data_IF_283256807227
#
_entry.id   IF_283256807227
#
_cell.length_a   1.000
_cell.length_b   1.000
_cell.length_c   1.000
_cell.angle_alpha   90.00
_cell.angle_beta   90.00
_cell.angle_gamma   90.00
#
_symmetry.space_group_name_H-M   'P 1'
#
loop_
_entity.id
_entity.type
_entity.pdbx_description
1 polymer ?
#
# COMPACT_ATOMS: atom_id res chain seq x y z
N UNK A 1 -22.08 -64.81 -72.94
CA UNK A 1 -20.98 -64.73 -72.17
C UNK A 1 -20.73 -63.36 -71.82
N UNK A 2 -21.07 -62.44 -70.98
CA UNK A 2 -21.33 -61.23 -70.36
C UNK A 2 -20.42 -61.03 -68.99
N UNK A 3 -18.86 -60.49 -69.24
CA UNK A 3 -18.48 -60.49 -67.71
C UNK A 3 -18.36 -59.59 -67.42
N UNK A 4 -19.10 -59.79 -65.73
CA UNK A 4 -19.17 -58.08 -65.34
C UNK A 4 -17.89 -57.43 -64.57
N UNK A 5 -17.50 -56.92 -64.59
CA UNK A 5 -15.73 -56.04 -63.84
C UNK A 5 -16.97 -55.07 -62.78
N UNK A 6 -16.53 -55.71 -61.27
CA UNK A 6 -16.67 -54.57 -60.24
C UNK A 6 -15.62 -53.90 -59.74
N UNK A 7 -16.37 -52.57 -60.15
CA UNK A 7 -14.83 -51.46 -59.58
C UNK A 7 -15.60 -51.22 -57.86
N UNK A 8 -14.02 -51.44 -57.19
CA UNK A 8 -14.74 -51.00 -55.98
C UNK A 8 -13.36 -50.15 -55.90
N UNK A 9 -14.82 -48.86 -55.69
CA UNK A 9 -14.09 -47.77 -55.41
C UNK A 9 -14.07 -47.77 -53.66
N UNK A 10 -12.66 -47.11 -53.35
CA UNK A 10 -12.24 -46.67 -52.36
C UNK A 10 -12.21 -45.48 -51.76
N UNK A 11 -13.64 -44.97 -50.48
CA UNK A 11 -13.51 -44.18 -50.16
C UNK A 11 -12.49 -43.69 -49.18
N UNK A 12 -11.64 -42.86 -49.90
CA UNK A 12 -9.95 -42.19 -48.65
C UNK A 12 -11.26 -41.23 -47.95
N UNK A 13 -11.35 -41.71 -46.30
CA UNK A 13 -11.97 -40.49 -45.89
C UNK A 13 -10.85 -39.39 -45.41
N UNK A 14 -10.56 -37.89 -45.99
CA UNK A 14 -9.48 -36.90 -45.85
C UNK A 14 -10.37 -36.67 -44.11
N UNK A 15 -9.87 -36.95 -43.08
CA UNK A 15 -10.20 -36.00 -41.77
C UNK A 15 -9.30 -34.96 -41.87
N UNK A 16 -10.12 -33.69 -42.30
CA UNK A 16 -9.47 -32.22 -42.18
C UNK A 16 -9.56 -32.02 -40.72
N UNK A 17 -8.35 -32.54 -39.83
CA UNK A 17 -8.25 -31.85 -38.45
C UNK A 17 -8.18 -30.46 -38.73
N UNK A 18 -9.41 -29.30 -38.26
CA UNK A 18 -9.42 -27.77 -38.13
C UNK A 18 -8.14 -27.46 -37.37
N UNK A 19 -7.46 -27.26 -37.32
CA UNK A 19 -6.22 -26.62 -36.43
C UNK A 19 -7.20 -24.86 -36.63
N UNK A 20 -7.73 -24.82 -35.37
CA UNK A 20 -7.81 -23.76 -34.89
C UNK A 20 -6.86 -22.72 -34.24
N UNK A 21 -6.99 -21.99 -35.17
CA UNK A 21 -5.58 -20.57 -35.08
C UNK A 21 -6.01 -20.03 -33.69
N UNK A 22 -6.12 -19.95 -32.59
CA UNK A 22 -5.60 -19.31 -31.65
C UNK A 22 -5.36 -18.05 -31.88
N UNK A 23 -6.40 -16.34 -32.55
CA UNK A 23 -5.56 -15.45 -32.50
C UNK A 23 -4.87 -15.03 -30.78
N UNK A 24 -3.63 -15.21 -30.83
CA UNK A 24 -2.70 -14.91 -29.90
C UNK A 24 -2.94 -13.01 -30.32
N UNK A 25 -3.79 -12.31 -28.62
CA UNK A 25 -3.71 -11.33 -28.99
C UNK A 25 -2.59 -10.94 -27.80
N UNK A 26 -1.70 -9.91 -28.43
CA UNK A 26 -0.88 -9.20 -27.26
C UNK A 26 -1.00 -8.37 -26.51
N UNK A 27 -0.65 -7.63 -25.63
CA UNK A 27 -0.79 -6.48 -24.56
C UNK A 27 0.44 -5.83 -24.53
N UNK A 28 0.27 -4.02 -24.57
CA UNK A 28 1.27 -3.79 -24.01
C UNK A 28 0.81 -2.70 -23.55
N UNK A 29 1.83 -2.85 -22.08
CA UNK A 29 1.63 -2.24 -20.74
C UNK A 29 3.16 -1.81 -19.62
N UNK A 30 2.24 -1.30 -18.25
CA UNK A 30 3.98 -1.22 -17.85
C UNK A 30 3.48 -1.25 -16.16
N UNK A 31 4.82 -1.28 -15.82
CA UNK A 31 4.18 -2.21 -14.07
C UNK A 31 3.99 -0.09 -13.40
N UNK A 32 2.94 -1.00 -12.70
CA UNK A 32 2.26 -0.17 -11.44
C UNK A 32 2.91 -0.72 -10.07
N UNK A 33 3.57 -0.28 -8.88
CA UNK A 33 3.56 -0.13 -7.73
C UNK A 33 2.50 -0.41 -7.19
N UNK A 34 2.04 -1.44 -6.09
CA UNK A 34 0.48 -1.58 -5.74
C UNK A 34 0.38 -1.02 -4.68
N UNK A 35 1.65 -0.71 -4.00
CA UNK A 35 0.71 0.20 -2.41
C UNK A 35 2.38 1.30 -2.76
N UNK A 36 1.38 2.16 -2.90
CA UNK A 36 2.95 3.76 -2.36
C UNK A 36 2.63 4.90 -1.43
N UNK A 37 3.04 5.04 -0.47
CA UNK A 37 2.66 5.65 0.35
C UNK A 37 3.64 6.91 0.63
N UNK A 38 2.85 7.72 0.78
CA UNK A 38 2.95 9.31 0.57
C UNK A 38 3.50 9.43 2.53
N UNK A 39 5.04 9.51 2.51
CA UNK A 39 5.41 10.10 4.39
C UNK A 39 5.20 11.24 3.97
N UNK A 40 4.18 12.16 5.06
CA UNK A 40 4.30 13.49 5.44
C UNK A 40 4.25 13.85 6.87
N UNK A 41 4.65 15.37 6.92
CA UNK A 41 4.93 15.86 8.24
C UNK A 41 3.39 15.62 9.07
N UNK A 42 3.52 15.67 9.83
CA UNK A 42 1.97 15.64 10.81
C UNK A 42 1.99 16.81 11.80
N UNK A 43 3.30 17.30 11.91
CA UNK A 43 3.32 18.47 13.01
C UNK A 43 4.41 19.24 11.76
N UNK A 44 4.58 20.71 12.36
CA UNK A 44 5.37 21.58 11.27
C UNK A 44 6.78 22.00 12.21
N UNK A 45 7.84 22.01 11.42
CA UNK A 45 8.99 22.36 12.45
C UNK A 45 10.48 22.38 11.38
N UNK A 46 11.50 22.18 12.24
CA UNK A 46 13.15 22.20 11.46
C UNK A 46 12.87 20.17 11.22
N UNK A 47 13.22 20.03 9.96
CA UNK A 47 13.30 18.42 9.96
C UNK A 47 14.68 18.06 9.62
N UNK A 48 15.20 16.80 10.53
CA UNK A 48 16.70 16.31 10.32
C UNK A 48 16.43 14.91 9.29
N UNK A 49 16.60 14.67 8.40
CA UNK A 49 16.50 13.43 7.65
C UNK A 49 17.41 13.13 8.71
N UNK A 50 17.15 11.02 8.19
CA UNK A 50 18.37 9.94 7.92
C UNK A 50 18.85 9.90 6.57
N UNK A 51 20.20 9.65 7.24
CA UNK A 51 20.90 9.56 5.47
C UNK A 51 20.20 7.90 4.94
N UNK A 52 19.11 8.20 4.14
CA UNK A 52 18.10 7.73 3.24
C UNK A 52 18.14 8.32 2.28
N UNK A 53 18.87 7.20 0.93
CA UNK A 53 18.47 7.68 -0.26
C UNK A 53 17.28 7.10 -1.17
N UNK A 54 17.49 7.73 -3.00
CA UNK A 54 16.36 7.11 -3.55
C UNK A 54 16.54 5.69 -3.77
N UNK A 55 15.71 5.01 -3.84
CA UNK A 55 16.39 3.54 -4.00
C UNK A 55 17.09 2.56 -2.55
N UNK A 56 16.81 2.90 -1.52
CA UNK A 56 17.06 2.97 -0.42
C UNK A 56 15.81 1.66 0.07
N UNK A 57 16.13 0.37 0.72
CA UNK A 57 15.04 -0.70 1.87
C UNK A 57 14.52 0.04 3.00
N UNK A 58 13.56 0.55 3.17
CA UNK A 58 13.18 0.60 4.62
C UNK A 58 11.50 -0.04 4.84
N UNK A 59 11.84 -0.95 6.65
CA UNK A 59 10.71 -1.70 6.82
C UNK A 59 9.73 -0.61 7.68
N UNK A 60 8.83 -1.65 7.97
CA UNK A 60 7.36 -1.09 8.14
C UNK A 60 7.46 -0.33 9.80
N UNK A 61 7.46 1.22 10.57
CA UNK A 61 8.17 1.69 11.54
C UNK A 61 8.87 1.66 11.65
N UNK A 62 10.04 1.62 10.54
CA UNK A 62 11.85 2.24 10.03
C UNK A 62 11.32 4.28 10.36
N UNK A 63 12.08 4.58 11.55
CA UNK A 63 12.33 5.86 11.25
C UNK A 63 13.23 6.63 9.96
N UNK A 64 12.02 7.82 9.47
CA UNK A 64 12.74 7.95 7.92
C UNK A 64 13.46 9.43 8.39
N UNK A 65 12.60 10.06 9.04
CA UNK A 65 13.06 11.95 9.44
C UNK A 65 12.70 12.13 11.25
N UNK A 66 13.38 12.92 11.57
CA UNK A 66 12.73 13.45 13.09
C UNK A 66 12.70 14.81 13.03
N UNK A 67 11.20 15.49 13.15
CA UNK A 67 11.33 16.87 13.19
C UNK A 67 11.85 17.54 14.64
N UNK A 68 12.72 18.42 14.86
CA UNK A 68 13.08 18.70 16.15
C UNK A 68 11.98 18.79 17.15
N UNK A 69 12.22 18.49 18.48
CA UNK A 69 11.21 17.86 19.09
C UNK A 69 11.29 18.57 20.53
N UNK A 70 12.07 19.93 20.84
CA UNK A 70 12.32 20.23 21.77
C UNK A 70 11.08 21.12 22.33
N UNK A 71 10.65 22.23 21.63
CA UNK A 71 9.27 22.77 21.28
C UNK A 71 8.26 21.65 21.97
N UNK A 72 8.32 20.76 21.37
CA UNK A 72 7.03 19.76 21.68
C UNK A 72 7.25 19.02 23.32
N UNK A 73 8.54 19.07 23.33
CA UNK A 73 8.75 18.57 24.58
C UNK A 73 8.67 19.51 25.59
N UNK A 74 8.53 20.89 25.95
CA UNK A 74 8.30 22.22 26.91
C UNK A 74 6.60 21.84 26.88
N UNK A 75 5.98 21.83 25.74
CA UNK A 75 4.26 22.01 25.47
C UNK A 75 3.98 20.45 25.97
N UNK A 76 3.97 19.43 25.81
CA UNK A 76 4.03 18.23 27.09
C UNK A 76 3.88 18.83 28.55
N UNK A 77 5.68 19.12 28.83
CA UNK A 77 5.77 19.21 30.69
C UNK A 77 4.73 20.38 30.48
N UNK A 78 4.41 21.65 29.77
CA UNK A 78 3.43 22.80 30.72
C UNK A 78 2.33 21.82 30.83
N UNK A 79 1.78 21.14 29.50
CA UNK A 79 0.37 20.56 29.39
C UNK A 79 0.38 19.58 30.79
N UNK A 80 1.28 19.06 31.29
CA UNK A 80 1.34 17.82 32.28
C UNK A 80 1.11 18.63 33.92
N UNK A 81 1.53 20.26 33.69
CA UNK A 81 1.10 20.58 35.12
C UNK A 81 0.26 21.78 34.81
N UNK A 82 -0.65 21.79 33.81
CA UNK A 82 -1.74 22.21 34.08
C UNK A 82 -2.89 21.47 34.43
N UNK A 83 -2.29 20.02 33.98
CA UNK A 83 -3.64 18.93 34.35
C UNK A 83 -3.17 19.05 35.71
N UNK A 84 -2.08 19.00 36.38
CA UNK A 84 -1.62 18.90 37.57
C UNK A 84 -2.30 19.57 38.65
N UNK A 85 -2.66 20.89 38.35
CA UNK A 85 -2.98 22.02 38.70
C UNK A 85 -4.69 21.83 38.59
N UNK A 86 -5.37 21.56 38.00
CA UNK A 86 -6.67 21.38 37.68
C UNK A 86 -6.95 19.86 38.38
N UNK A 87 -6.47 19.04 38.43
CA UNK A 87 -6.67 17.95 40.04
C UNK A 87 -6.39 18.39 41.32
N UNK A 88 -5.34 19.10 41.24
CA UNK A 88 -5.44 19.46 42.40
C UNK A 88 -6.52 20.91 43.06
N UNK A 89 -7.52 21.82 42.08
CA UNK A 89 -8.33 22.43 42.20
C UNK A 89 -9.48 21.80 42.29
N UNK A 90 -9.60 20.43 41.08
CA UNK A 90 -10.67 19.00 42.14
C UNK A 90 -10.82 18.74 43.44
N UNK A 91 -9.61 18.27 44.11
CA UNK A 91 -9.97 17.80 45.01
C UNK A 91 -9.79 18.57 45.99
N UNK A 92 -9.73 20.09 45.94
CA UNK A 92 -9.74 20.85 47.17
C UNK A 92 -11.77 20.87 47.01
N UNK A 93 -12.01 21.48 45.69
CA UNK A 93 -13.51 21.57 45.42
C UNK A 93 -14.16 20.68 45.89
N UNK A 94 -14.17 19.08 45.91
CA UNK A 94 -14.56 18.30 45.91
C UNK A 94 -14.64 18.03 47.33
N UNK A 95 -13.26 17.98 48.54
CA UNK A 95 -13.38 18.21 49.97
C UNK A 95 -14.09 19.19 50.40
N UNK A 96 -14.39 20.13 49.47
CA UNK A 96 -15.81 21.54 49.90
C UNK A 96 -16.93 20.90 49.83
N UNK A 97 -17.25 20.47 48.71
CA UNK A 97 -18.72 19.76 48.13
C UNK A 97 -19.02 18.74 49.54
N UNK A 98 -17.95 17.87 49.81
CA UNK A 98 -18.35 16.61 50.89
C UNK A 98 -18.67 17.29 51.90
N UNK A 99 -17.65 18.40 52.73
CA UNK A 99 -17.86 18.55 54.02
C UNK A 99 -19.28 19.51 54.18
N UNK A 100 -20.14 20.41 52.70
CA UNK A 100 -21.06 21.07 53.00
C UNK A 100 -22.11 19.86 52.56
N UNK A 101 -21.78 18.97 52.21
CA UNK A 101 -22.99 17.55 52.10
C UNK A 101 -23.34 17.18 53.45
N UNK A 102 -22.32 16.63 54.25
CA UNK A 102 -22.14 16.53 55.65
C UNK A 102 -22.54 18.02 56.61
N UNK A 103 -23.06 18.91 56.75
CA UNK A 103 -23.07 20.11 57.14
C UNK A 103 -24.88 20.00 57.16
N UNK A 104 -25.19 19.69 55.62
CA UNK A 104 -26.75 19.72 55.64
C UNK A 104 -27.07 19.05 56.49
N UNK A 105 -26.71 17.56 56.60
CA UNK A 105 -27.55 16.26 57.42
C UNK A 105 -27.32 17.37 58.61
N UNK A 106 -26.83 18.07 59.28
CA UNK A 106 -26.91 18.54 60.73
C UNK A 106 -27.74 20.15 60.70
N UNK A 107 -28.32 20.28 59.50
CA UNK A 107 -29.27 21.40 59.43
C UNK A 107 -28.28 22.71 59.43
N UNK A 108 -27.02 22.83 59.19
CA UNK A 108 -26.13 23.69 59.91
C UNK A 108 -25.84 24.84 58.67
N UNK A 109 -26.05 24.57 57.26
CA UNK A 109 -26.12 24.87 55.98
C UNK A 109 -27.38 25.34 55.64
N UNK A 110 -26.98 26.36 54.33
CA UNK A 110 -28.46 26.24 53.28
C UNK A 110 -27.80 25.70 52.34
N UNK A 111 -29.52 24.99 51.72
CA UNK A 111 -29.12 24.05 49.98
C UNK A 111 -28.62 24.92 48.98
N UNK A 112 -28.54 26.21 49.00
CA UNK A 112 -28.26 27.30 47.78
C UNK A 112 -26.69 26.79 48.00
N UNK A 113 -25.83 26.85 49.35
CA UNK A 113 -24.60 27.05 49.20
C UNK A 113 -23.99 25.54 48.90
N UNK A 114 -24.72 24.60 49.41
CA UNK A 114 -24.36 23.29 48.73
C UNK A 114 -24.28 22.82 47.27
N UNK A 115 -25.62 23.71 46.78
CA UNK A 115 -25.62 23.59 45.42
C UNK A 115 -24.15 24.81 44.72
N UNK A 116 -23.96 25.35 45.04
CA UNK A 116 -22.62 26.17 44.50
C UNK A 116 -21.89 25.24 44.57
N UNK A 117 -21.70 24.81 46.01
CA UNK A 117 -20.38 23.93 45.94
C UNK A 117 -20.40 22.54 44.80
N UNK A 118 -21.58 22.06 44.87
CA UNK A 118 -21.97 21.16 44.13
C UNK A 118 -21.28 21.63 42.31
N UNK A 119 -21.89 22.61 42.48
CA UNK A 119 -21.52 23.78 40.72
C UNK A 119 -19.75 23.71 40.79
N UNK A 120 -18.99 24.21 41.63
CA UNK A 120 -17.98 24.43 41.49
C UNK A 120 -17.29 23.24 41.44
N UNK A 121 -17.57 21.98 42.28
CA UNK A 121 -16.66 20.54 41.73
C UNK A 121 -17.28 19.81 40.51
N UNK A 122 -18.19 20.01 39.95
CA UNK A 122 -18.47 19.64 38.90
C UNK A 122 -17.79 20.17 37.35
N UNK A 123 -17.66 22.05 37.89
CA UNK A 123 -16.60 22.57 37.12
C UNK A 123 -15.45 22.22 37.27
N UNK A 124 -14.63 22.05 38.24
CA UNK A 124 -13.27 21.78 38.52
C UNK A 124 -13.21 20.22 38.21
N UNK A 125 -13.97 19.16 37.96
CA UNK A 125 -14.03 18.07 37.14
C UNK A 125 -14.24 18.05 35.44
N UNK A 126 -15.13 18.60 35.12
CA UNK A 126 -14.84 19.03 33.97
C UNK A 126 -13.23 19.87 33.30
N UNK A 127 -13.15 20.93 34.38
CA UNK A 127 -11.15 21.38 33.96
C UNK A 127 -10.65 20.38 33.69
N UNK A 128 -10.64 19.43 34.51
CA UNK A 128 -9.64 18.19 34.68
C UNK A 128 -9.38 17.52 33.38
N UNK A 129 -11.24 17.29 32.88
CA UNK A 129 -11.34 16.56 31.42
C UNK A 129 -10.53 17.19 30.19
N UNK A 130 -10.50 18.54 30.19
CA UNK A 130 -9.77 19.73 29.38
C UNK A 130 -8.26 19.41 29.46
N UNK A 131 -7.83 19.75 30.34
CA UNK A 131 -6.44 19.34 30.78
C UNK A 131 -6.03 18.14 30.27
N UNK A 132 -6.68 16.77 31.13
CA UNK A 132 -6.03 15.90 30.27
C UNK A 132 -6.19 15.50 28.66
N UNK A 133 -7.27 16.01 27.64
CA UNK A 133 -7.28 15.95 26.48
C UNK A 133 -5.51 17.01 26.01
N UNK A 134 -5.39 18.03 26.50
CA UNK A 134 -4.58 19.14 26.52
C UNK A 134 -3.35 18.35 26.29
N UNK A 135 -3.00 17.46 27.59
CA UNK A 135 -2.04 16.48 27.76
C UNK A 135 -1.84 15.50 26.98
N UNK A 136 -2.71 14.84 26.67
CA UNK A 136 -2.90 14.07 25.20
C UNK A 136 -2.63 14.52 23.80
N UNK A 137 -2.95 14.82 23.93
CA UNK A 137 -2.65 16.37 22.66
C UNK A 137 -1.50 16.36 22.57
N UNK A 138 -0.83 17.24 23.10
CA UNK A 138 0.37 16.89 23.46
C UNK A 138 1.35 16.39 23.18
N UNK A 139 1.30 15.31 23.60
CA UNK A 139 2.08 13.61 23.77
C UNK A 139 2.01 13.37 22.01
N UNK A 140 0.86 12.94 21.41
CA UNK A 140 0.57 12.83 20.19
C UNK A 140 1.54 13.77 19.48
N UNK A 141 1.31 14.97 19.40
CA UNK A 141 2.12 16.24 18.53
C UNK A 141 3.85 16.08 18.95
N UNK A 142 4.19 15.14 20.36
CA UNK A 142 5.70 14.79 20.21
C UNK A 142 5.72 13.90 19.53
N UNK A 143 4.94 12.69 19.92
CA UNK A 143 4.95 11.60 18.33
C UNK A 143 5.24 12.15 17.33
N UNK A 144 4.58 12.20 16.79
CA UNK A 144 4.08 13.33 15.43
C UNK A 144 5.59 13.73 15.06
N UNK A 145 6.55 13.91 15.82
CA UNK A 145 7.77 14.79 15.51
C UNK A 145 8.67 13.66 14.82
N UNK A 146 8.51 12.34 14.95
CA UNK A 146 9.32 10.46 14.88
C UNK A 146 8.47 10.27 13.58
N UNK A 147 9.01 10.61 12.22
CA UNK A 147 8.17 10.35 11.25
C UNK A 147 8.81 9.03 10.83
N UNK A 148 7.59 7.59 10.60
CA UNK A 148 7.80 6.56 9.97
C UNK A 148 7.12 6.19 9.38
N UNK A 149 8.14 5.02 8.49
CA UNK A 149 7.38 4.55 7.15
C UNK A 149 5.99 3.48 7.94
N UNK A 150 4.73 3.77 7.30
CA UNK A 150 3.65 2.65 7.54
C UNK A 150 3.50 1.06 6.98
N UNK A 151 4.70 1.13 5.77
CA UNK A 151 5.02 0.21 4.79
C UNK A 151 6.66 -0.32 4.65
N UNK A 152 6.64 -1.52 4.49
CA UNK A 152 7.98 -1.99 4.19
C UNK A 152 8.07 -1.63 2.66
N UNK A 153 9.07 -0.88 1.72
CA UNK A 153 9.36 -1.20 0.58
C UNK A 153 10.88 -0.39 0.32
N UNK A 154 10.38 0.44 -0.59
CA UNK A 154 11.83 1.34 -1.30
C UNK A 154 11.37 2.97 -1.63
N UNK A 155 12.37 3.72 -1.39
CA UNK A 155 12.48 4.95 -1.01
C UNK A 155 11.98 5.31 -2.72
N UNK A 156 11.23 6.00 -3.11
CA UNK A 156 10.99 5.96 -4.92
C UNK A 156 11.27 7.61 -4.75
N UNK A 157 10.85 8.26 -4.06
CA UNK A 157 10.92 10.13 -4.39
C UNK A 157 11.63 10.23 -2.71
N UNK A 158 12.44 11.75 -2.64
CA UNK A 158 12.71 12.32 -1.43
C UNK A 158 12.82 14.00 -1.64
N UNK A 159 11.67 14.60 -1.66
CA UNK A 159 11.66 16.25 -1.89
C UNK A 159 12.30 16.78 -1.16
N UNK A 160 12.14 16.44 -0.02
CA UNK A 160 12.81 17.09 1.34
C UNK A 160 14.09 17.34 1.99
N UNK A 161 14.50 18.37 2.43
CA UNK A 161 16.12 18.31 2.78
C UNK A 161 16.23 18.59 4.18
N UNK A 162 17.14 17.80 4.56
CA UNK A 162 17.61 17.79 6.09
C UNK A 162 17.94 19.66 6.28
N UNK A 163 17.11 19.73 7.22
CA UNK A 163 17.69 20.95 8.23
C UNK A 163 16.33 22.39 7.36
N UNK A 164 15.75 21.78 6.52
CA UNK A 164 14.98 22.67 6.22
C UNK A 164 13.62 22.76 6.89
N UNK A 165 12.55 23.65 7.12
CA UNK A 165 11.38 24.21 7.23
C UNK A 165 9.97 23.02 6.73
N UNK A 166 9.53 22.53 7.79
CA UNK A 166 8.20 21.86 6.93
C UNK A 166 7.05 21.88 7.75
N UNK A 167 6.19 22.08 7.06
CA UNK A 167 4.51 22.80 7.41
C UNK A 167 3.66 21.22 7.48
N UNK A 168 2.60 20.90 7.90
CA UNK A 168 1.83 19.76 8.07
C UNK A 168 1.63 19.65 6.76
N UNK A 169 1.20 18.49 5.73
CA UNK A 169 0.92 17.84 5.14
C UNK A 169 2.18 17.88 3.87
N UNK A 170 3.18 18.47 4.06
CA UNK A 170 4.51 18.26 3.23
C UNK A 170 5.05 16.99 3.02
N UNK A 171 5.13 16.70 1.92
CA UNK A 171 5.94 15.54 1.87
C UNK A 171 7.58 15.36 1.86
N UNK A 172 7.76 14.16 2.61
CA UNK A 172 9.07 13.90 2.85
C UNK A 172 9.96 12.93 2.33
N UNK A 173 8.98 11.89 2.29
CA UNK A 173 9.44 10.81 1.72
C UNK A 173 8.21 10.01 0.29
N UNK A 174 8.56 9.23 -0.55
CA UNK A 174 7.46 8.46 -0.95
C UNK A 174 8.25 7.13 -0.86
N UNK A 175 7.20 5.86 -0.18
CA UNK A 175 7.90 4.54 -0.13
C UNK A 175 7.11 3.52 -0.84
N UNK A 176 7.79 3.16 -1.96
CA UNK A 176 6.88 1.78 -2.78
C UNK A 176 7.46 0.57 -2.15
N UNK A 177 6.15 -0.52 -2.30
CA UNK A 177 6.24 -1.71 -2.11
C UNK A 177 6.17 -2.62 -3.30
N UNK A 178 7.33 -3.20 -3.53
CA UNK A 178 7.24 -4.10 -4.42
C UNK A 178 7.21 -5.38 -4.85
N UNK A 179 6.82 -5.94 -3.26
CA UNK A 179 6.81 -7.33 -3.57
C UNK A 179 5.54 -7.83 -4.49
N UNK A 180 4.54 -7.06 -4.40
CA UNK A 180 3.43 -7.26 -5.44
C UNK A 180 3.16 -6.22 -6.47
N UNK A 181 2.91 -6.33 -7.86
CA UNK A 181 2.90 -5.18 -8.69
C UNK A 181 1.93 -5.22 -9.17
N UNK A 182 1.39 -4.50 -9.55
CA UNK A 182 -0.16 -4.45 -10.64
C UNK A 182 0.87 -4.16 -12.18
N UNK A 183 0.40 -5.16 -12.92
CA UNK A 183 0.43 -4.85 -14.39
C UNK A 183 -0.68 -4.02 -15.14
N UNK A 184 -0.46 -3.12 -15.63
CA UNK A 184 -1.60 -2.28 -16.44
C UNK A 184 -1.57 -2.49 -18.03
N UNK A 185 -2.34 -3.00 -18.34
CA UNK A 185 -1.75 -3.32 -19.95
C UNK A 185 -3.17 -2.69 -20.57
N UNK A 186 -2.91 -1.89 -21.88
CA UNK A 186 -4.10 -0.74 -22.41
C UNK A 186 -4.85 -1.82 -23.27
N UNK A 187 -5.99 -1.99 -23.24
CA UNK A 187 -6.55 -3.33 -24.80
C UNK A 187 -7.29 -1.69 -25.10
N UNK A 188 -7.49 -2.14 -27.16
CA UNK A 188 -8.12 -1.56 -27.75
C UNK A 188 -9.88 -2.08 -27.29
N UNK A 189 -10.94 -1.50 -27.92
CA UNK A 189 -11.94 -2.11 -27.82
C UNK A 189 -12.29 -3.46 -28.40
N UNK A 190 -11.52 -4.00 -29.60
CA UNK A 190 -11.41 -5.00 -30.12
C UNK A 190 -10.76 -5.87 -29.84
N UNK A 191 -9.69 -5.57 -28.93
CA UNK A 191 -8.71 -7.22 -28.19
C UNK A 191 -9.87 -6.93 -26.86
N UNK A 192 -10.54 -5.70 -25.84
CA UNK A 192 -10.96 -6.22 -24.83
C UNK A 192 -12.05 -7.21 -24.73
N UNK A 193 -12.81 -7.73 -25.89
CA UNK A 193 -13.40 -9.32 -26.29
C UNK A 193 -12.90 -10.24 -26.18
N UNK A 194 -11.13 -10.56 -25.97
CA UNK A 194 -10.64 -11.63 -25.72
C UNK A 194 -9.84 -11.47 -24.11
N UNK A 195 -10.30 -10.67 -23.20
CA UNK A 195 -9.64 -10.64 -22.01
C UNK A 195 -11.31 -10.59 -20.84
N UNK A 196 -11.12 -11.65 -20.75
CA UNK A 196 -12.26 -11.60 -19.29
C UNK A 196 -11.43 -11.65 -17.59
N UNK A 197 -12.40 -11.70 -16.70
CA UNK A 197 -11.55 -11.55 -15.30
C UNK A 197 -11.33 -12.72 -14.90
N UNK A 198 -10.44 -13.51 -14.76
CA UNK A 198 -9.74 -14.81 -14.14
C UNK A 198 -9.63 -15.46 -15.41
N UNK A 199 -9.26 -15.00 -16.47
CA UNK A 199 -8.32 -15.89 -17.51
C UNK A 199 -6.81 -15.67 -17.48
N UNK A 200 -6.08 -16.84 -17.67
CA UNK A 200 -5.06 -16.77 -17.79
C UNK A 200 -4.17 -16.13 -18.97
N UNK A 201 -3.00 -15.42 -18.61
CA UNK A 201 -2.09 -15.05 -19.58
C UNK A 201 -0.85 -14.90 -19.22
N UNK A 202 0.41 -15.12 -20.29
CA UNK A 202 1.37 -15.41 -19.95
C UNK A 202 2.51 -13.38 -20.10
N UNK A 203 2.97 -13.21 -18.72
CA UNK A 203 3.56 -11.73 -18.46
C UNK A 203 4.63 -12.04 -18.92
N UNK A 204 5.76 -11.17 -19.75
CA UNK A 204 6.81 -10.96 -19.38
C UNK A 204 7.37 -9.29 -19.62
N UNK A 205 8.49 -9.19 -19.15
CA UNK A 205 8.87 -7.49 -19.20
C UNK A 205 9.86 -7.57 -20.43
N UNK A 206 10.13 -6.09 -21.28
CA UNK A 206 10.74 -5.95 -22.37
C UNK A 206 12.49 -6.06 -22.21
N UNK A 207 12.76 -5.89 -21.09
CA UNK A 207 14.17 -6.10 -20.78
C UNK A 207 14.43 -8.14 -20.19
N UNK A 208 13.58 -8.15 -20.11
CA UNK A 208 13.47 -9.94 -20.02
C UNK A 208 12.89 -10.54 -20.53
N UNK A 209 12.69 -10.58 -22.35
CA UNK A 209 11.45 -11.33 -23.00
C UNK A 209 11.19 -13.06 -22.69
N UNK A 210 12.37 -13.72 -22.09
CA UNK A 210 12.91 -14.73 -21.93
C UNK A 210 12.53 -15.40 -20.59
N UNK A 211 11.69 -14.78 -19.57
CA UNK A 211 11.27 -14.78 -18.28
C UNK A 211 9.65 -14.37 -18.53
N UNK A 212 9.27 -15.70 -18.89
CA UNK A 212 7.78 -15.28 -19.16
C UNK A 212 6.93 -16.17 -17.68
N UNK A 213 5.79 -15.42 -17.04
CA UNK A 213 5.21 -16.01 -15.67
C UNK A 213 4.07 -16.02 -16.22
N UNK A 214 3.19 -17.16 -15.63
CA UNK A 214 1.85 -17.38 -15.47
C UNK A 214 1.10 -16.42 -14.66
N UNK A 215 -0.21 -15.58 -14.84
CA UNK A 215 -0.60 -14.59 -14.21
C UNK A 215 -1.71 -14.70 -14.97
N UNK A 216 -3.06 -14.01 -13.45
CA UNK A 216 -4.61 -14.12 -14.14
C UNK A 216 -5.02 -12.74 -14.20
N UNK A 217 -5.76 -12.10 -15.01
CA UNK A 217 -6.14 -10.80 -15.37
C UNK A 217 -7.41 -10.91 -13.75
N UNK A 218 -6.82 -9.60 -13.09
CA UNK A 218 -7.42 -9.44 -12.21
C UNK A 218 -9.20 -8.42 -11.91
N UNK A 219 -8.60 -7.15 -12.98
CA UNK A 219 -9.96 -6.15 -13.26
C UNK A 219 -9.44 -6.03 -14.31
N UNK A 220 -10.81 -5.49 -15.01
CA UNK A 220 -11.16 -5.02 -16.53
C UNK A 220 -11.53 -3.42 -15.88
N UNK A 221 -10.54 -2.37 -16.68
CA UNK A 221 -11.26 -1.04 -16.54
C UNK A 221 -12.71 -0.95 -17.46
N UNK A 222 -13.42 -0.37 -16.54
CA UNK A 222 -14.99 0.08 -17.31
C UNK A 222 -14.90 1.24 -17.91
N UNK A 223 -14.05 1.92 -17.63
CA UNK A 223 -14.08 3.60 -18.91
C UNK A 223 -13.14 3.35 -19.50
N UNK A 224 -13.35 4.23 -20.51
CA UNK A 224 -11.92 4.05 -21.92
C UNK A 224 -11.00 5.43 -21.33
N UNK A 225 -10.05 5.04 -21.24
CA UNK A 225 -8.21 6.08 -21.14
C UNK A 225 -7.88 5.92 -21.88
N UNK A 226 -7.45 7.19 -22.78
CA UNK A 226 -7.05 7.03 -23.95
C UNK A 226 -7.21 6.34 -24.70
N UNK A 227 -8.40 6.05 -25.39
CA UNK A 227 -8.91 5.10 -26.54
C UNK A 227 -8.53 3.39 -26.56
N UNK A 228 -8.37 3.31 -24.93
CA UNK A 228 -7.72 1.91 -23.91
C UNK A 228 -8.72 1.85 -23.13
N UNK A 229 -8.71 0.45 -23.13
CA UNK A 229 -9.18 0.07 -21.37
C UNK A 229 -8.56 -0.92 -20.94
N UNK A 230 -7.90 -0.21 -19.00
CA UNK A 230 -6.70 -0.93 -18.85
C UNK A 230 -7.32 -2.74 -18.13
N UNK A 231 -6.26 -3.43 -18.78
CA UNK A 231 -6.77 -4.70 -18.38
C UNK A 231 -5.87 -4.63 -16.89
N UNK A 232 -6.11 -5.31 -15.74
CA UNK A 232 -5.14 -5.05 -14.86
C UNK A 232 -4.38 -6.31 -14.34
N UNK A 233 -3.38 -6.57 -13.94
CA UNK A 233 -3.03 -8.46 -14.18
C UNK A 233 -1.70 -8.15 -12.50
N UNK A 234 -2.19 -8.88 -11.46
CA UNK A 234 -1.87 -8.96 -10.33
C UNK A 234 -0.24 -9.77 -10.28
N UNK A 235 0.81 -9.52 -9.74
CA UNK A 235 2.17 -10.76 -9.17
C UNK A 235 2.32 -10.40 -8.39
N UNK A 236 2.88 -12.00 -7.68
CA UNK A 236 4.27 -11.58 -6.84
C UNK A 236 5.33 -11.28 -7.58
N UNK A 237 5.85 -10.47 -7.09
CA UNK A 237 7.32 -10.20 -7.89
C UNK A 237 8.77 -10.49 -7.34
N UNK A 238 8.36 -11.78 -7.10
CA UNK A 238 9.76 -12.05 -6.49
C UNK A 238 11.27 -12.35 -7.13
N UNK A 239 11.77 -11.85 -6.07
CA UNK A 239 13.51 -11.15 -6.51
C UNK A 239 13.58 -9.85 -6.97
N UNK A 240 12.40 -8.79 -6.62
CA UNK A 240 12.34 -7.94 -7.45
C UNK A 240 12.59 -7.09 -9.44
N UNK A 241 11.87 -8.29 -9.78
CA UNK A 241 12.87 -8.40 -11.36
C UNK A 241 11.81 -7.08 -11.88
N UNK A 242 10.44 -6.96 -11.76
CA UNK A 242 9.35 -5.52 -12.12
C UNK A 242 9.73 -4.30 -11.47
N UNK A 243 10.33 -3.31 -11.68
CA UNK A 243 9.76 -2.23 -11.13
C UNK A 243 9.26 -1.28 -11.59
N UNK A 244 8.20 -0.17 -10.77
CA UNK A 244 7.56 0.47 -11.27
C UNK A 244 8.05 1.18 -12.25
N UNK A 245 6.89 1.43 -13.60
CA UNK A 245 7.45 2.44 -15.02
C UNK A 245 7.89 1.13 -16.08
N UNK A 246 8.52 0.11 -15.77
CA UNK A 246 9.29 -0.67 -16.83
C UNK A 246 7.52 -1.43 -17.75
N UNK A 247 8.16 -1.46 -18.72
CA UNK A 247 7.25 -2.05 -20.05
C UNK A 247 7.36 -3.88 -20.23
N UNK A 248 5.80 -4.02 -20.02
CA UNK A 248 5.85 -4.78 -19.80
C UNK A 248 4.66 -5.68 -21.53
N UNK A 249 4.54 -7.05 -20.82
CA UNK A 249 3.59 -7.34 -22.32
C UNK A 249 2.96 -8.38 -21.48
N UNK A 250 1.87 -8.82 -22.25
CA UNK A 250 1.02 -9.74 -21.68
C UNK A 250 0.11 -10.86 -23.55
N UNK A 251 0.19 -12.04 -23.20
CA UNK A 251 -0.59 -12.52 -24.31
C UNK A 251 -1.15 -13.66 -23.98
N UNK A 252 -2.37 -13.79 -24.32
CA UNK A 252 -3.75 -15.34 -24.26
C UNK A 252 -2.91 -16.00 -24.80
N UNK A 253 -1.61 -16.54 -25.79
CA UNK A 253 -1.26 -17.12 -25.99
C UNK A 253 -0.45 -18.35 -24.83
N UNK A 254 -1.16 -18.93 -24.30
CA UNK A 254 -0.20 -19.88 -23.40
C UNK A 254 0.71 -20.90 -23.30
N UNK A 255 1.05 -21.15 -25.13
CA UNK A 255 1.67 -22.06 -25.32
C UNK A 255 3.07 -21.26 -25.69
N UNK A 256 3.43 -19.97 -25.63
CA UNK A 256 4.51 -19.47 -25.75
C UNK A 256 5.39 -19.69 -24.24
N UNK A 257 4.95 -20.11 -23.28
CA UNK A 257 5.38 -20.76 -22.20
C UNK A 257 6.51 -22.04 -22.60
N UNK A 258 5.92 -23.11 -23.09
CA UNK A 258 6.00 -24.19 -23.27
C UNK A 258 7.30 -24.10 -24.32
N UNK A 259 7.67 -23.11 -25.04
CA UNK A 259 8.62 -23.35 -25.96
C UNK A 259 10.24 -22.70 -24.97
N UNK A 260 10.44 -21.86 -24.27
CA UNK A 260 11.07 -21.60 -23.55
C UNK A 260 11.58 -22.50 -22.51
N UNK A 261 10.77 -23.23 -21.91
CA UNK A 261 11.06 -24.15 -21.07
C UNK A 261 11.91 -25.28 -21.81
N UNK A 262 11.57 -26.07 -22.88
CA UNK A 262 11.87 -26.77 -23.82
C UNK A 262 13.07 -26.48 -24.23
N UNK A 263 13.76 -25.10 -24.96
CA UNK A 263 14.72 -24.40 -25.22
C UNK A 263 15.92 -24.59 -24.32
N UNK A 264 15.59 -24.26 -23.28
CA UNK A 264 16.17 -24.60 -21.89
C UNK A 264 16.86 -25.99 -21.42
N UNK A 265 15.73 -26.69 -21.51
CA UNK A 265 16.36 -28.09 -21.35
C UNK A 265 17.64 -28.71 -22.95
N UNK A 266 17.11 -28.62 -23.87
CA UNK A 266 17.66 -28.32 -25.18
C UNK A 266 19.33 -28.48 -24.69
N UNK A 267 19.56 -26.97 -24.44
CA UNK A 267 20.73 -26.25 -24.53
C UNK A 267 21.30 -27.30 -22.91
N UNK A 268 20.59 -27.04 -21.93
CA UNK A 268 21.43 -28.18 -20.78
C UNK A 268 21.25 -29.58 -20.97
N UNK A 269 20.73 -30.30 -21.71
CA UNK A 269 21.36 -31.87 -22.44
C UNK A 269 22.68 -31.37 -23.52
N UNK A 270 23.17 -30.28 -24.05
CA UNK A 270 23.96 -30.09 -24.93
C UNK A 270 25.36 -29.80 -24.01
N UNK A 271 25.09 -29.03 -23.21
CA UNK A 271 26.09 -28.54 -22.35
C UNK A 271 26.74 -29.58 -21.37
N UNK A 272 26.37 -30.53 -21.00
CA UNK A 272 26.40 -32.05 -20.21
C UNK A 272 26.94 -32.83 -20.85
N UNK A 273 26.85 -33.09 -22.32
CA UNK A 273 27.26 -33.77 -23.39
C UNK A 273 29.27 -33.46 -23.77
N UNK A 274 29.16 -32.38 -23.30
CA UNK A 274 30.44 -31.46 -23.93
C UNK A 274 31.64 -31.36 -22.56
N UNK A 275 30.80 -31.53 -21.46
CA UNK A 275 31.89 -32.46 -20.64
C UNK A 275 32.35 -33.60 -20.19
N UNK A 276 32.39 -34.67 -21.25
CA UNK A 276 32.18 -35.90 -20.90
C UNK A 276 33.31 -36.23 -21.63
N UNK A 277 33.84 -35.72 -22.66
CA UNK A 277 35.30 -36.18 -23.52
C UNK A 277 36.47 -35.61 -23.03
#
# INVERSE_FOLDING_TARGET
>A
MKTQIIVLAALLGVSTTQVSITQATELIGHVQGLNKHSVVAEVPGVVEMNNLEVGDAVNQQQVLAQIKADDFKFSVNKAKANLALAEADLALRKATYNRYQALIEKNSLSMGELDTARAEFLRAKASVSVAQIDYQQSQVDLENTQIESLISGYISNKPAQSGAWVSEGDLLYEVVNIDKVTLSFMASEYDLKHFTVGQEVVVWSETNPETKMEASVQRIGVEMQNLTYPVLVEITNQGHQFKPGMSVYASTDLSIQSMTTAQTASNQAISNDSKGQ
#
